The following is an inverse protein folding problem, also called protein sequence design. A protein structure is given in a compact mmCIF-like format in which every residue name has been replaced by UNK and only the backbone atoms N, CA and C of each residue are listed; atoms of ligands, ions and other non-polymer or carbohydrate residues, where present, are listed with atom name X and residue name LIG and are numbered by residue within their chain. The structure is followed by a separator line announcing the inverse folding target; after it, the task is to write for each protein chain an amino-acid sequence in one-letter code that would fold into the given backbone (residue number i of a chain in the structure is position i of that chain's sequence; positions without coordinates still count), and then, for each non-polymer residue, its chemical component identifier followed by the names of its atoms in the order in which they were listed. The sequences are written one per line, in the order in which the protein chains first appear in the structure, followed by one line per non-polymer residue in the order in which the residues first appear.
data_IF_989622539141
#
_entry.id   IF_989622539141
#
_cell.length_a   1.000
_cell.length_b   1.000
_cell.length_c   1.000
_cell.angle_alpha   90.00
_cell.angle_beta   90.00
_cell.angle_gamma   90.00
#
_symmetry.space_group_name_H-M   'P 1'
#
loop_
_entity.id
_entity.type
_entity.pdbx_description
1 polymer ?
#
# COMPACT_ATOMS: atom_id res chain seq x y z
N UNK A 1 5.30 14.37 6.03
CA UNK A 1 6.36 14.46 6.67
C UNK A 1 6.83 13.53 5.69
N UNK A 2 8.15 14.33 5.13
CA UNK A 2 8.71 13.60 4.00
C UNK A 2 9.96 13.11 4.94
N UNK A 3 10.26 11.43 4.17
CA UNK A 3 11.49 11.02 4.87
C UNK A 3 11.69 9.94 3.27
N UNK A 4 12.10 10.46 2.09
CA UNK A 4 12.57 10.11 0.63
C UNK A 4 14.31 9.51 1.20
N UNK A 5 14.37 8.51 0.93
CA UNK A 5 16.15 8.29 0.78
C UNK A 5 16.66 7.95 1.91
N UNK A 6 15.93 7.73 3.20
CA UNK A 6 16.36 7.44 4.01
C UNK A 6 16.45 6.12 4.60
N UNK A 7 18.07 5.95 4.19
CA UNK A 7 18.70 4.74 4.59
C UNK A 7 19.11 3.99 5.76
N UNK A 8 18.58 4.80 6.97
CA UNK A 8 18.95 4.17 8.44
C UNK A 8 17.34 3.68 9.05
N UNK A 9 16.48 3.80 8.36
CA UNK A 9 14.85 4.13 8.76
C UNK A 9 14.73 2.56 9.85
N UNK A 10 15.14 1.79 9.63
CA UNK A 10 15.10 0.10 10.28
C UNK A 10 14.54 0.10 11.37
N UNK A 11 14.64 1.26 11.96
CA UNK A 11 13.97 0.95 14.06
C UNK A 11 13.02 2.21 14.25
N UNK A 12 13.04 3.28 13.34
CA UNK A 12 12.67 4.68 13.99
C UNK A 12 11.16 4.67 13.70
N UNK A 13 10.44 4.75 13.20
CA UNK A 13 8.95 5.27 12.46
C UNK A 13 8.06 5.05 13.46
N UNK A 14 8.61 5.54 15.06
CA UNK A 14 7.15 6.09 15.72
C UNK A 14 5.93 7.38 14.98
N UNK A 15 4.99 6.84 14.80
CA UNK A 15 4.10 7.99 14.34
C UNK A 15 3.31 8.34 15.83
N UNK A 16 3.17 7.71 16.24
CA UNK A 16 2.51 7.99 18.07
C UNK A 16 2.34 8.99 18.58
N UNK A 17 3.48 10.04 17.78
CA UNK A 17 3.60 11.33 18.40
C UNK A 17 2.96 12.18 17.23
N UNK A 18 2.30 12.18 16.33
CA UNK A 18 1.74 12.65 14.80
C UNK A 18 0.38 12.10 14.49
N UNK A 19 -0.64 12.32 15.40
CA UNK A 19 -1.70 11.96 15.08
C UNK A 19 -2.27 12.33 13.91
N UNK A 20 -2.07 14.01 13.55
CA UNK A 20 -2.65 14.66 12.38
C UNK A 20 -2.29 14.40 11.19
N UNK A 21 -0.79 13.51 11.09
CA UNK A 21 -0.34 13.02 9.75
C UNK A 21 -1.12 12.74 8.67
N UNK A 22 -1.71 13.75 7.89
CA UNK A 22 -1.51 13.39 6.62
C UNK A 22 -1.49 12.97 5.10
N UNK A 23 -0.10 13.11 5.04
CA UNK A 23 0.62 12.78 4.00
C UNK A 23 1.88 11.94 4.69
N UNK A 24 2.81 10.98 4.13
CA UNK A 24 3.75 10.33 4.57
C UNK A 24 4.23 9.84 3.23
N UNK A 25 5.69 10.23 3.20
CA UNK A 25 6.77 9.56 1.99
C UNK A 25 8.09 9.22 2.39
N UNK A 26 7.52 7.92 2.20
CA UNK A 26 8.98 7.05 2.37
C UNK A 26 9.67 6.63 1.33
N UNK A 27 9.65 7.31 0.05
CA UNK A 27 10.01 6.97 -1.26
C UNK A 27 11.31 6.56 -1.38
N UNK A 28 11.48 5.81 -2.01
CA UNK A 28 13.62 5.20 -2.04
C UNK A 28 13.97 4.87 -0.92
N UNK A 29 13.11 4.21 0.27
CA UNK A 29 13.63 4.04 1.68
C UNK A 29 13.61 2.34 1.12
N UNK A 30 15.31 1.99 0.65
CA UNK A 30 15.36 0.63 0.35
C UNK A 30 16.17 -0.40 0.78
N UNK A 31 16.34 0.14 2.11
CA UNK A 31 16.69 -0.96 3.42
C UNK A 31 15.01 -1.10 4.24
N UNK A 32 13.91 -0.02 3.97
CA UNK A 32 13.13 -0.68 4.55
C UNK A 32 12.39 -1.74 4.47
N UNK A 33 12.23 -3.08 5.65
CA UNK A 33 11.32 -4.52 5.62
C UNK A 33 9.95 -4.25 5.73
N UNK A 34 9.67 -3.58 6.82
CA UNK A 34 8.35 -3.49 7.00
C UNK A 34 8.09 -2.53 7.43
N UNK A 35 6.68 -1.88 7.28
CA UNK A 35 6.39 -1.01 7.69
C UNK A 35 5.57 -1.22 9.26
N UNK A 36 5.66 -0.64 10.79
CA UNK A 36 5.64 -0.67 11.49
C UNK A 36 4.12 -0.36 12.10
N UNK A 37 3.33 -1.42 12.58
CA UNK A 37 1.76 -1.00 12.93
C UNK A 37 1.38 -0.02 13.50
N UNK A 38 2.23 0.87 14.20
CA UNK A 38 1.93 2.32 14.24
C UNK A 38 1.77 3.48 13.23
N UNK A 39 1.98 3.32 12.14
CA UNK A 39 1.37 3.75 10.79
C UNK A 39 -0.42 3.39 11.19
N UNK A 40 -0.89 2.71 11.71
CA UNK A 40 -2.22 2.68 12.03
C UNK A 40 -2.97 3.61 13.09
N UNK A 41 -1.77 4.30 13.68
CA UNK A 41 -2.90 5.17 14.37
C UNK A 41 -2.93 6.24 13.52
N UNK A 42 -2.67 6.23 12.79
CA UNK A 42 -2.88 7.65 11.78
C UNK A 42 -4.11 8.18 11.12
N UNK A 43 -4.97 8.09 12.34
CA UNK A 43 -6.33 8.11 11.43
C UNK A 43 -6.97 9.52 10.40
N UNK A 44 -6.08 10.25 10.29
CA UNK A 44 -5.73 11.03 8.98
C UNK A 44 -5.46 10.94 8.47
N UNK A 45 -4.70 9.91 7.95
CA UNK A 45 -3.86 9.80 7.11
C UNK A 45 -4.17 9.38 5.42
N UNK A 46 -4.08 10.20 4.78
CA UNK A 46 -4.40 10.20 3.60
C UNK A 46 -4.03 9.38 2.17
N UNK A 47 -2.36 9.70 1.86
CA UNK A 47 -1.35 9.81 1.47
C UNK A 47 -0.42 8.73 2.25
N UNK A 48 0.11 7.43 1.57
CA UNK A 48 1.25 6.91 2.00
C UNK A 48 2.07 6.73 0.58
N UNK A 49 3.23 6.92 0.79
CA UNK A 49 4.16 6.44 -0.83
C UNK A 49 5.22 5.85 -0.66
N UNK A 50 5.38 4.84 -0.35
CA UNK A 50 7.01 3.87 -0.46
C UNK A 50 7.45 3.25 -1.69
N UNK A 51 7.11 4.19 -2.92
CA UNK A 51 7.80 4.29 -4.39
C UNK A 51 9.15 3.67 -4.01
N UNK A 52 8.99 2.77 -4.56
CA UNK A 52 11.30 2.31 -4.68
C UNK A 52 11.61 1.99 -3.16
N UNK A 53 10.31 1.56 -2.45
CA UNK A 53 11.22 0.78 -0.92
C UNK A 53 11.44 -0.88 -1.63
N UNK A 54 12.65 -1.16 -1.96
CA UNK A 54 13.18 -2.69 -2.73
C UNK A 54 12.76 -3.72 -1.72
N UNK A 55 13.29 -3.59 -0.25
CA UNK A 55 13.32 -4.15 0.61
C UNK A 55 11.79 -4.46 1.40
N UNK A 56 11.30 -4.21 1.05
CA UNK A 56 9.72 -4.15 1.33
C UNK A 56 9.17 -5.78 1.56
N UNK A 57 9.09 -6.59 2.41
CA UNK A 57 8.34 -7.65 2.28
C UNK A 57 6.84 -7.54 2.48
N UNK A 58 6.65 -6.88 3.66
CA UNK A 58 5.06 -6.97 3.96
C UNK A 58 4.46 -5.60 4.50
N UNK A 59 3.41 -5.13 4.65
CA UNK A 59 2.49 -3.85 4.83
C UNK A 59 1.70 -4.38 6.34
N UNK A 60 1.14 -3.51 6.87
CA UNK A 60 0.73 -3.68 8.11
C UNK A 60 -0.64 -4.06 7.79
N UNK A 61 -1.52 -5.00 8.83
CA UNK A 61 -2.95 -5.23 9.08
C UNK A 61 -3.93 -4.35 9.44
N UNK A 62 -3.57 -3.95 10.48
CA UNK A 62 -4.40 -3.63 11.40
C UNK A 62 -3.91 -2.17 11.44
N UNK A 63 -4.95 -1.42 10.57
CA UNK A 63 -4.62 0.01 10.53
C UNK A 63 -5.74 0.75 10.22
N UNK A 64 -6.47 2.08 11.22
CA UNK A 64 -7.33 2.61 11.35
C UNK A 64 -6.71 3.72 10.49
N UNK A 65 -6.94 3.32 9.03
CA UNK A 65 -6.84 4.28 7.78
C UNK A 65 -8.01 4.96 7.25
N UNK A 66 -8.82 5.34 7.95
CA UNK A 66 -10.44 5.67 7.87
C UNK A 66 -10.07 6.80 6.77
N UNK A 67 -9.39 7.77 6.77
CA UNK A 67 -9.12 8.69 6.07
C UNK A 67 -8.20 8.07 4.56
N UNK A 68 -7.72 7.22 4.52
CA UNK A 68 -6.96 7.27 3.37
C UNK A 68 -7.29 6.78 2.02
N UNK A 69 -6.44 7.73 1.27
CA UNK A 69 -7.03 7.38 -0.19
C UNK A 69 -6.46 7.43 -1.13
N UNK A 70 -4.80 7.04 -0.71
CA UNK A 70 -3.76 6.83 -1.73
C UNK A 70 -2.78 6.00 -1.26
N UNK A 71 -2.57 4.80 -1.51
CA UNK A 71 -1.15 3.82 -1.41
C UNK A 71 -0.36 3.35 -2.95
N UNK A 72 1.11 3.93 -2.49
CA UNK A 72 1.83 3.64 -3.68
C UNK A 72 3.00 2.55 -3.09
N UNK A 73 3.18 1.66 -3.55
CA UNK A 73 4.06 0.16 -3.34
C UNK A 73 4.77 0.19 -4.84
N UNK A 74 4.31 1.38 -5.88
CA UNK A 74 5.17 1.07 -7.18
C UNK A 74 6.75 0.27 -6.72
N UNK A 75 7.48 -0.47 -7.08
CA UNK A 75 8.68 -0.86 -7.15
C UNK A 75 9.16 -1.21 -5.97
N UNK A 76 8.25 -1.88 -5.19
CA UNK A 76 8.80 -2.85 -3.88
C UNK A 76 9.03 -4.24 -4.24
N UNK A 77 10.24 -4.46 -5.35
CA UNK A 77 10.49 -5.43 -5.90
C UNK A 77 10.36 -7.14 -4.98
N UNK A 78 10.38 -6.63 -3.44
CA UNK A 78 10.23 -7.67 -2.57
C UNK A 78 9.02 -8.28 -1.69
N UNK A 79 8.00 -7.69 -2.24
CA UNK A 79 6.78 -7.35 -1.64
C UNK A 79 6.17 -8.63 -2.41
N UNK A 80 5.77 -9.86 -1.91
CA UNK A 80 5.31 -10.80 -2.25
C UNK A 80 3.42 -11.56 -2.22
N UNK A 81 3.27 -10.55 -0.53
CA UNK A 81 2.02 -10.37 -0.21
C UNK A 81 1.10 -9.22 0.28
N UNK A 82 0.22 -8.87 -0.08
CA UNK A 82 -0.72 -8.22 0.54
C UNK A 82 -1.54 -8.71 1.33
N UNK A 83 -2.04 -7.99 2.43
CA UNK A 83 -2.75 -8.45 3.72
C UNK A 83 -4.34 -8.34 3.50
N UNK A 84 -5.01 -9.14 3.73
CA UNK A 84 -6.60 -8.84 4.16
C UNK A 84 -6.91 -7.50 4.48
N UNK A 85 -7.86 -6.97 4.35
CA UNK A 85 -8.52 -5.54 4.80
C UNK A 85 -9.41 -5.90 4.88
N UNK A 86 -9.37 -5.29 6.85
CA UNK A 86 -10.29 -5.41 7.61
C UNK A 86 -11.57 -4.62 7.46
N UNK A 87 -11.59 -3.73 6.76
CA UNK A 87 -12.90 -2.98 5.82
C UNK A 87 -12.18 -1.68 6.59
N UNK A 88 -11.40 -1.24 7.10
CA UNK A 88 -11.13 0.08 7.91
C UNK A 88 -10.76 1.39 6.27
N UNK A 89 -10.13 0.60 5.00
CA UNK A 89 -9.61 1.60 3.92
C UNK A 89 -10.99 1.29 2.65
N UNK A 90 -12.11 1.96 3.51
CA UNK A 90 -13.31 2.21 2.68
C UNK A 90 -13.50 3.69 1.78
N UNK A 91 -12.41 4.35 2.22
CA UNK A 91 -11.52 5.68 1.76
C UNK A 91 -10.58 5.83 0.89
N UNK A 92 -10.39 4.13 0.06
CA UNK A 92 -9.07 3.89 -0.76
C UNK A 92 -9.98 4.44 -2.30
N UNK A 93 -8.64 5.65 -2.65
CA UNK A 93 -8.98 5.82 -4.25
C UNK A 93 -8.14 5.17 -5.20
N UNK A 94 -7.31 5.38 -4.68
CA UNK A 94 -5.33 4.46 -5.85
C UNK A 94 -4.32 3.41 -5.02
N UNK A 95 -4.44 2.97 -5.74
CA UNK A 95 -3.34 1.90 -5.09
C UNK A 95 -2.76 1.01 -6.09
N UNK A 96 -1.39 1.32 -6.27
CA UNK A 96 -0.08 1.56 -6.96
C UNK A 96 0.95 0.17 -6.59
N UNK A 97 0.47 -0.98 -7.05
CA UNK A 97 1.39 -2.37 -7.20
C UNK A 97 2.80 -2.69 -8.02
N UNK A 98 2.55 -1.79 -9.60
CA UNK A 98 3.23 -1.69 -10.80
C UNK A 98 5.06 -2.05 -9.80
N UNK A 99 5.04 -2.92 -10.51
CA UNK A 99 6.62 -3.60 -10.42
C UNK A 99 6.72 -4.21 -9.05
N UNK A 100 6.01 -5.07 -8.25
CA UNK A 100 6.08 -5.38 -6.91
C UNK A 100 6.36 -6.75 -7.52
N UNK A 101 6.54 -7.93 -6.86
CA UNK A 101 6.51 -9.04 -6.88
C UNK A 101 5.20 -9.82 -6.27
N UNK A 102 4.52 -9.17 -6.33
CA UNK A 102 2.97 -9.44 -5.37
C UNK A 102 2.38 -10.88 -5.92
N UNK A 103 2.06 -12.36 -5.58
CA UNK A 103 1.90 -13.33 -6.06
C UNK A 103 0.03 -13.61 -5.78
N UNK A 104 -0.32 -12.46 -4.85
CA UNK A 104 -1.69 -12.72 -5.20
C UNK A 104 -2.41 -11.48 -4.71
N UNK A 105 -3.63 -10.71 -4.57
CA UNK A 105 -4.52 -9.82 -4.01
C UNK A 105 -5.51 -10.60 -3.02
N UNK A 106 -5.22 -10.10 -1.76
CA UNK A 106 -6.34 -10.97 -0.43
C UNK A 106 -7.42 -10.83 -1.30
N UNK A 107 -8.26 -11.72 -0.81
CA UNK A 107 -9.97 -11.13 -1.23
C UNK A 107 -10.99 -10.55 -0.95
N UNK A 108 -10.14 -9.82 0.11
CA UNK A 108 -10.96 -8.33 0.94
C UNK A 108 -10.64 -7.31 -0.33
N UNK A 109 -9.64 -7.33 -1.28
CA UNK A 109 -9.77 -6.47 -2.17
C UNK A 109 -10.85 -6.00 -2.94
N UNK A 110 -11.60 -6.81 -3.27
CA UNK A 110 -13.00 -6.69 -3.41
C UNK A 110 -14.30 -5.40 -2.92
N UNK A 111 -13.45 -5.12 -1.46
CA UNK A 111 -14.56 -4.08 -0.80
C UNK A 111 -13.87 -2.79 -0.56
N UNK A 112 -13.14 -2.40 -1.39
CA UNK A 112 -12.49 -1.34 -1.76
C UNK A 112 -13.70 -0.36 -2.76
N UNK A 113 -14.64 -0.47 -2.56
CA UNK A 113 -15.87 -0.18 -2.77
C UNK A 113 -15.37 1.39 -3.74
N UNK A 114 -14.67 2.35 -2.97
CA UNK A 114 -14.40 3.77 -3.85
C UNK A 114 -13.28 3.22 -4.76
N UNK A 115 -12.61 2.47 -4.76
CA UNK A 115 -10.97 2.16 -5.46
C UNK A 115 -11.46 2.70 -7.25
N UNK A 116 -10.77 3.88 -7.50
CA UNK A 116 -10.84 4.13 -8.87
C UNK A 116 -9.87 3.61 -9.76
N UNK A 117 -8.60 3.59 -8.97
CA UNK A 117 -7.36 3.37 -9.75
C UNK A 117 -6.79 2.45 -8.79
N UNK A 118 -6.59 0.93 -9.62
CA UNK A 118 -5.83 0.00 -9.43
C UNK A 118 -4.61 -0.08 -10.50
N UNK A 119 -3.41 -0.37 -10.23
CA UNK A 119 -2.28 -0.24 -10.97
C UNK A 119 -1.55 -1.72 -10.81
N UNK A 120 -1.37 -2.60 -11.34
CA UNK A 120 -0.74 -3.60 -11.83
C UNK A 120 0.49 -4.24 -12.59
N UNK A 121 0.61 -2.91 -13.38
CA UNK A 121 1.60 -3.15 -14.54
C UNK A 121 3.23 -3.57 -13.89
N UNK A 122 3.60 -4.91 -14.43
CA UNK A 122 5.02 -5.52 -14.14
C UNK A 122 5.02 -6.01 -13.41
N UNK A 123 3.60 -6.84 -12.70
CA UNK A 123 3.90 -7.27 -11.63
C UNK A 123 3.86 -9.03 -11.84
N UNK A 124 4.63 -9.20 -12.38
CA UNK A 124 5.76 -10.66 -13.25
C UNK A 124 5.44 -11.87 -12.11
N UNK A 125 4.97 -11.79 -11.08
CA UNK A 125 5.00 -13.10 -10.28
C UNK A 125 3.08 -13.36 -9.15
N UNK A 126 2.33 -12.11 -10.29
CA UNK A 126 1.17 -12.38 -10.16
C UNK A 126 0.40 -13.49 -10.77
N UNK A 127 -0.32 -14.21 -9.90
CA UNK A 127 -0.98 -15.36 -10.43
C UNK A 127 -2.67 -15.01 -10.76
N UNK A 128 -3.58 -15.49 -9.92
CA UNK A 128 -4.66 -15.24 -10.15
C UNK A 128 -5.45 -13.98 -9.40
N UNK A 129 -6.25 -13.26 -10.03
CA UNK A 129 -6.93 -12.28 -9.72
C UNK A 129 -8.34 -12.64 -9.11
N UNK A 130 -8.42 -12.36 -7.85
CA UNK A 130 -9.50 -12.58 -6.73
C UNK A 130 -10.84 -12.04 -8.07
N UNK A 131 -11.89 -13.07 -8.21
CA UNK A 131 -12.89 -13.41 -9.09
C UNK A 131 -13.85 -12.07 -9.32
N UNK A 132 -13.59 -11.33 -8.22
CA UNK A 132 -14.12 -9.97 -8.45
C UNK A 132 -15.98 -9.79 -8.00
N UNK A 133 -16.18 -9.09 -7.26
CA UNK A 133 -17.40 -8.58 -6.63
C UNK A 133 -17.18 -7.41 -5.76
N UNK A 134 -17.50 -6.18 -6.17
CA UNK A 134 -16.88 -4.79 -5.23
C UNK A 134 -17.08 -4.22 -5.40
N UNK A 135 -15.71 -3.99 -6.37
CA UNK A 135 -14.55 -2.80 -6.85
C UNK A 135 -16.09 -2.09 -7.98
N UNK A 136 -16.93 -1.51 -7.45
CA UNK A 136 -17.69 -1.26 -8.51
C UNK A 136 -17.45 0.88 -8.82
N UNK A 137 -16.75 1.18 -8.30
CA UNK A 137 -16.14 2.61 -8.58
C UNK A 137 -14.92 2.05 -9.45
N UNK A 138 -14.47 1.20 -10.21
CA UNK A 138 -13.02 1.28 -10.76
C UNK A 138 -13.13 1.88 -12.39
N UNK A 139 -12.46 3.22 -12.27
CA UNK A 139 -12.24 3.59 -13.54
C UNK A 139 -10.73 3.24 -14.17
N UNK A 140 -9.89 2.84 -13.41
CA UNK A 140 -8.54 2.62 -13.92
C UNK A 140 -7.93 1.41 -13.66
N UNK A 141 -7.83 0.10 -14.70
CA UNK A 141 -7.26 -0.76 -14.25
C UNK A 141 -6.44 -1.46 -14.79
N UNK A 142 -4.95 -1.47 -14.55
CA UNK A 142 -3.87 -1.89 -15.72
C UNK A 142 -2.85 -3.55 -15.15
N UNK A 143 -2.86 -4.08 -15.94
CA UNK A 143 -2.50 -5.56 -16.15
C UNK A 143 -2.07 -5.57 -17.48
N UNK A 144 -0.66 -5.51 -17.24
CA UNK A 144 0.67 -5.69 -18.47
C UNK A 144 1.63 -6.03 -17.87
N UNK A 145 2.41 -6.90 -18.57
CA UNK A 145 3.79 -7.67 -17.48
C UNK A 145 3.62 -8.18 -16.57
N UNK A 146 2.49 -8.73 -16.37
CA UNK A 146 2.11 -9.84 -14.88
C UNK A 146 2.48 -10.90 -16.02
#
# INVERSE_FOLDING_TARGET
LNLKGLENLIKALDFTTSPNLEILVLEGCTRLVYVRPSVGVLTRLKLLNLRGCKSLRSFPTKIGMESFEMLILSGCSKLQSFLEIDGKMECLLELCFDGTNIKELPSSIGNLRRLKLLNLKDCKSLGILPIKIGMESLEIFTLSGC
#
